data_IF_507130849974
#
_entry.id   IF_507130849974
#
_cell.length_a   1.000
_cell.length_b   1.000
_cell.length_c   1.000
_cell.angle_alpha   90.00
_cell.angle_beta   90.00
_cell.angle_gamma   90.00
#
_symmetry.space_group_name_H-M   'P 1'
#
loop_
_entity.id
_entity.type
_entity.pdbx_description
1 polymer ?
#
# COMPACT_ATOMS: atom_id res chain seq x y z
N UNK A 1 -6.21 5.27 14.86
CA UNK A 1 -5.19 4.37 14.48
C UNK A 1 -5.46 4.74 12.69
N UNK A 2 -4.69 5.55 12.13
CA UNK A 2 -4.24 5.48 10.81
C UNK A 2 -3.61 4.60 10.10
N UNK A 3 -4.09 3.62 9.54
CA UNK A 3 -3.72 3.10 7.87
C UNK A 3 -3.25 3.57 6.67
N UNK A 4 -2.32 3.71 5.85
CA UNK A 4 -2.30 4.27 4.49
C UNK A 4 -1.51 3.13 3.72
N UNK A 5 -2.75 2.96 2.39
CA UNK A 5 -2.41 1.81 2.06
C UNK A 5 -2.58 2.08 0.57
N UNK A 6 -1.98 2.12 -0.42
CA UNK A 6 -1.24 2.44 -1.68
C UNK A 6 -2.46 1.52 -2.34
N UNK A 7 -3.28 2.10 -3.57
CA UNK A 7 -3.91 1.01 -4.29
C UNK A 7 -3.81 0.93 -5.66
N UNK A 8 -3.31 0.02 -6.41
CA UNK A 8 -3.10 -0.31 -7.47
C UNK A 8 -4.35 -0.47 -8.22
N UNK A 9 -4.15 -0.68 -9.51
CA UNK A 9 -5.05 -1.60 -10.74
C UNK A 9 -4.20 -2.04 -11.63
N UNK A 10 -4.65 -3.66 -12.03
CA UNK A 10 -4.26 -3.92 -13.16
C UNK A 10 -4.91 -3.56 -14.37
N UNK A 11 -4.37 -2.57 -15.72
CA UNK A 11 -5.06 -1.86 -16.57
C UNK A 11 -4.20 -2.62 -17.72
N UNK A 12 -4.62 -2.94 -18.19
CA UNK A 12 -3.96 -4.20 -19.76
C UNK A 12 -2.83 -4.51 -19.57
N UNK A 13 -2.96 -5.29 -18.96
CA UNK A 13 -1.53 -6.43 -17.91
C UNK A 13 -0.04 -5.39 -17.54
N UNK A 14 -0.59 -4.41 -16.96
CA UNK A 14 0.62 -3.22 -16.35
C UNK A 14 -0.61 -3.05 -15.28
N UNK A 15 0.42 -2.95 -13.84
CA UNK A 15 -0.11 -2.11 -12.81
C UNK A 15 0.25 -1.05 -12.82
N UNK A 16 -0.59 0.16 -12.23
CA UNK A 16 -0.63 1.31 -12.52
C UNK A 16 -1.74 1.47 -10.81
N UNK A 17 -0.56 2.39 -10.60
CA UNK A 17 -1.02 3.22 -9.17
C UNK A 17 -2.48 4.25 -9.11
N UNK A 18 -3.04 3.78 -8.37
CA UNK A 18 -4.87 4.25 -8.70
C UNK A 18 -4.50 5.55 -7.88
N UNK A 19 -3.92 5.21 -6.32
CA UNK A 19 -4.42 5.86 -5.25
C UNK A 19 -3.92 5.71 -3.72
N UNK A 20 -4.05 6.34 -2.79
CA UNK A 20 -3.85 5.76 -1.57
C UNK A 20 -5.00 5.86 -1.29
N UNK A 21 -4.97 5.02 0.05
CA UNK A 21 -6.40 4.79 0.97
C UNK A 21 -5.76 4.85 2.12
N UNK A 22 -6.60 6.08 3.04
CA UNK A 22 -6.56 5.75 4.32
C UNK A 22 -7.48 5.56 5.21
N UNK A 23 -7.17 5.06 5.96
CA UNK A 23 -8.46 4.10 7.04
C UNK A 23 -8.17 4.81 8.25
N UNK A 24 -9.09 5.46 8.94
CA UNK A 24 -8.90 6.11 10.58
C UNK A 24 -9.95 4.96 11.07
N UNK A 25 -9.19 4.08 11.80
CA UNK A 25 -10.09 3.16 12.90
C UNK A 25 -10.10 3.90 13.94
N UNK A 26 -11.49 3.74 14.54
CA UNK A 26 -11.92 3.79 16.09
C UNK A 26 -12.48 2.90 16.70
N UNK A 27 -12.79 2.69 17.73
CA UNK A 27 -13.05 1.58 18.56
C UNK A 27 -14.19 0.85 18.00
N UNK A 28 -14.88 1.10 17.27
CA UNK A 28 -16.19 0.55 16.76
C UNK A 28 -16.72 1.04 15.51
N UNK A 29 -15.64 2.23 14.46
CA UNK A 29 -16.18 2.86 13.43
C UNK A 29 -14.83 3.14 12.78
N UNK A 30 -14.78 2.20 11.56
CA UNK A 30 -13.64 2.50 10.51
C UNK A 30 -14.25 3.52 9.30
N UNK A 31 -13.21 4.67 9.45
CA UNK A 31 -13.32 5.36 7.65
C UNK A 31 -12.30 5.66 7.00
N UNK A 32 -12.89 5.32 5.46
CA UNK A 32 -12.14 4.89 4.50
C UNK A 32 -12.15 6.71 3.81
N UNK A 33 -11.06 7.33 3.79
CA UNK A 33 -10.81 8.45 2.70
C UNK A 33 -9.96 7.97 1.66
N UNK A 34 -10.49 8.05 0.53
CA UNK A 34 -9.42 8.10 -1.09
C UNK A 34 -9.53 9.03 -1.76
N UNK A 35 -7.93 9.38 -1.94
CA UNK A 35 -7.42 10.21 -2.96
C UNK A 35 -6.55 9.57 -4.32
N UNK A 36 -7.37 9.95 -5.16
CA UNK A 36 -6.73 9.71 -6.31
C UNK A 36 -5.44 10.01 -6.66
N UNK A 37 -4.68 9.31 -7.66
CA UNK A 37 -3.22 9.88 -8.35
C UNK A 37 -3.39 10.40 -9.53
N UNK A 38 -2.78 11.45 -8.94
CA UNK A 38 -3.06 12.48 -10.33
C UNK A 38 -3.05 11.80 -11.88
N UNK A 39 -1.63 10.79 -12.12
CA UNK A 39 -0.70 10.18 -13.49
C UNK A 39 -1.98 9.11 -13.28
N UNK A 40 -3.00 8.43 -12.51
CA UNK A 40 -3.79 7.50 -12.93
C UNK A 40 -5.24 8.45 -13.72
N UNK A 41 -5.56 9.15 -12.95
CA UNK A 41 -6.42 10.30 -13.63
C UNK A 41 -5.97 10.79 -15.01
N UNK A 42 -4.86 10.82 -15.28
CA UNK A 42 -4.58 11.46 -17.00
C UNK A 42 -4.55 9.68 -17.60
N UNK A 43 -4.40 9.03 -17.33
CA UNK A 43 -4.47 7.44 -17.77
C UNK A 43 -5.77 7.55 -18.87
N UNK A 44 -5.39 7.53 -19.86
CA UNK A 44 -7.29 7.19 -20.93
C UNK A 44 -7.71 5.93 -20.96
N UNK A 45 -7.40 5.23 -19.91
CA UNK A 45 -7.67 3.31 -19.21
C UNK A 45 -8.42 3.75 -17.89
N UNK A 46 -8.19 5.25 -17.18
CA UNK A 46 -8.68 5.38 -15.76
C UNK A 46 -10.32 5.24 -15.52
N UNK A 47 -10.43 4.80 -14.72
CA UNK A 47 -12.06 4.72 -14.35
C UNK A 47 -11.88 4.69 -12.79
N UNK A 48 -13.85 5.50 -12.39
CA UNK A 48 -13.69 5.72 -10.93
C UNK A 48 -13.67 4.19 -10.41
N UNK A 49 -12.78 3.91 -9.34
CA UNK A 49 -12.61 2.77 -8.43
C UNK A 49 -14.07 1.99 -7.97
N UNK A 50 -14.91 3.12 -7.34
CA UNK A 50 -16.03 3.12 -6.68
C UNK A 50 -16.78 3.92 -6.52
N UNK A 51 -18.12 3.66 -7.03
CA UNK A 51 -19.09 4.78 -7.11
C UNK A 51 -19.60 6.16 -6.29
N UNK A 52 -19.01 5.67 -4.59
CA UNK A 52 -19.01 6.29 -3.63
C UNK A 52 -17.52 6.74 -3.12
N UNK A 53 -16.79 6.68 -4.15
CA UNK A 53 -15.30 7.41 -4.13
C UNK A 53 -14.91 8.74 -5.20
N UNK A 54 -15.94 9.80 -4.86
CA UNK A 54 -15.78 10.77 -6.27
C UNK A 54 -14.33 10.91 -6.63
N UNK A 55 -14.63 10.65 -7.88
CA UNK A 55 -13.64 10.85 -9.10
C UNK A 55 -13.44 11.83 -9.33
N UNK A 56 -12.58 13.28 -8.53
CA UNK A 56 -12.30 14.33 -8.85
C UNK A 56 -11.23 14.65 -7.69
N UNK A 57 -10.27 15.73 -8.16
CA UNK A 57 -9.19 16.07 -7.23
C UNK A 57 -9.08 15.74 -5.60
N UNK A 58 -10.23 16.10 -4.86
CA UNK A 58 -10.74 16.10 -3.59
C UNK A 58 -10.72 14.47 -3.03
N UNK A 59 -11.23 13.93 -3.95
CA UNK A 59 -11.57 12.25 -3.33
C UNK A 59 -12.52 12.06 -2.91
N UNK A 60 -12.98 10.96 -2.16
CA UNK A 60 -14.30 10.39 -1.86
C UNK A 60 -14.30 9.80 0.13
N UNK A 61 -14.90 10.05 0.65
CA UNK A 61 -15.20 9.44 2.27
C UNK A 61 -16.19 8.63 2.18
N UNK A 62 -15.87 7.57 2.85
CA UNK A 62 -17.17 6.34 2.93
C UNK A 62 -16.71 5.77 4.43
N UNK A 63 -17.48 5.47 5.06
CA UNK A 63 -17.70 4.36 6.49
C UNK A 63 -17.30 3.12 5.82
N UNK A 64 -16.63 2.28 6.40
CA UNK A 64 -16.32 1.27 6.24
C UNK A 64 -15.11 0.70 4.82
N UNK A 65 -15.17 -0.56 4.85
CA UNK A 65 -14.55 -0.20 2.96
C UNK A 65 -15.78 -0.30 1.95
N UNK A 66 -14.42 0.78 1.29
CA UNK A 66 -15.40 0.83 0.05
C UNK A 66 -15.61 -0.42 -0.48
N UNK A 67 -16.93 -0.34 -1.43
CA UNK A 67 -17.85 -1.55 -2.59
C UNK A 67 -16.80 -2.67 -2.96
N UNK A 68 -16.11 -1.95 -3.80
CA UNK A 68 -14.78 -2.50 -4.41
C UNK A 68 -13.83 -3.56 -3.49
N UNK A 69 -13.43 -2.47 -2.70
CA UNK A 69 -12.44 -3.45 -1.81
C UNK A 69 -12.85 -4.27 -0.85
N UNK A 70 -14.03 -4.49 -0.61
CA UNK A 70 -14.65 -5.66 0.09
C UNK A 70 -15.12 -6.56 -1.12
N UNK A 71 -15.45 -6.14 -2.14
CA UNK A 71 -15.17 -7.05 -3.47
C UNK A 71 -14.00 -8.31 -3.41
N UNK A 72 -12.85 -7.48 -3.19
CA UNK A 72 -11.36 -7.90 -3.36
C UNK A 72 -11.20 -8.54 -1.27
N UNK A 73 -12.21 -8.67 -0.62
CA UNK A 73 -11.95 -9.05 0.57
C UNK A 73 -12.08 -10.59 0.53
N UNK A 74 -11.51 -11.71 1.35
CA UNK A 74 -11.64 -12.86 1.61
C UNK A 74 -13.10 -13.60 1.79
N UNK A 75 -13.14 -14.55 1.07
CA UNK A 75 -14.79 -15.32 2.00
C UNK A 75 -14.78 -15.39 3.48
N UNK A 76 -15.31 -15.90 3.96
CA UNK A 76 -15.81 -17.12 5.12
C UNK A 76 -14.75 -18.10 5.72
N UNK A 77 -14.27 -18.39 4.21
CA UNK A 77 -13.14 -19.82 4.73
C UNK A 77 -11.67 -19.03 4.80
N UNK A 78 -11.46 -17.97 3.26
CA UNK A 78 -10.08 -16.99 3.76
C UNK A 78 -10.23 -16.39 5.15
N UNK A 79 -10.96 -15.89 5.09
CA UNK A 79 -11.04 -15.15 6.79
C UNK A 79 -10.78 -16.26 7.55
N UNK A 80 -11.33 -17.13 7.77
CA UNK A 80 -10.84 -18.16 8.74
C UNK A 80 -9.38 -18.64 8.91
N UNK A 81 -8.83 -18.94 7.90
CA UNK A 81 -7.46 -18.91 7.42
C UNK A 81 -6.68 -18.02 7.78
N UNK A 82 -6.90 -16.85 7.74
CA UNK A 82 -6.25 -15.70 8.14
C UNK A 82 -5.82 -15.04 9.54
N UNK A 83 -7.60 -15.26 10.16
CA UNK A 83 -7.43 -15.24 11.88
C UNK A 83 -6.45 -16.39 12.25
N UNK A 84 -6.84 -17.64 11.93
CA UNK A 84 -5.81 -18.30 12.67
C UNK A 84 -4.40 -18.20 12.53
N UNK A 85 -3.65 -17.71 11.41
CA UNK A 85 -2.91 -17.05 11.19
C UNK A 85 -2.23 -15.71 11.73
N UNK A 86 -2.88 -15.00 11.83
CA UNK A 86 -2.85 -13.75 12.63
C UNK A 86 -2.71 -13.84 14.13
N UNK A 87 -3.53 -14.92 14.57
CA UNK A 87 -3.47 -15.55 16.53
C UNK A 87 -2.50 -16.37 16.41
N UNK A 88 -1.57 -17.26 15.37
CA UNK A 88 -0.30 -18.16 16.31
C UNK A 88 0.33 -16.90 15.78
N UNK A 89 0.59 -15.76 15.15
CA UNK A 89 1.61 -14.74 15.16
C UNK A 89 1.77 -13.83 16.16
N UNK A 90 0.49 -13.58 16.52
CA UNK A 90 0.92 -12.61 17.67
C UNK A 90 0.96 -13.60 19.40
N UNK A 91 2.46 -12.97 20.04
CA UNK A 91 2.60 -13.14 21.24
C UNK A 91 2.08 -12.39 22.20
N UNK A 92 0.40 -12.22 22.90
CA UNK A 92 -0.25 -11.39 23.61
C UNK A 92 -1.68 -11.11 23.46
N UNK A 93 -2.30 -10.10 24.07
CA UNK A 93 -3.72 -10.15 23.93
C UNK A 93 -4.51 -9.84 22.88
N UNK A 94 -5.31 -10.10 22.12
CA UNK A 94 -6.21 -9.98 21.02
C UNK A 94 -6.30 -8.75 21.09
N UNK A 95 -5.43 -8.02 19.56
CA UNK A 95 -5.58 -6.73 18.80
C UNK A 95 -7.11 -7.51 18.35
N UNK A 96 -8.07 -6.54 18.16
CA UNK A 96 -9.29 -6.51 17.42
C UNK A 96 -9.10 -6.92 15.78
N UNK A 97 -9.15 -8.14 15.11
CA UNK A 97 -8.97 -8.43 13.82
C UNK A 97 -10.40 -7.40 12.68
N UNK A 98 -10.00 -6.37 12.23
CA UNK A 98 -10.94 -5.55 11.38
C UNK A 98 -10.84 -5.82 9.88
N UNK A 99 -11.87 -5.43 9.27
CA UNK A 99 -12.11 -5.58 7.82
C UNK A 99 -10.75 -5.37 6.83
N UNK A 100 -10.03 -4.54 7.54
CA UNK A 100 -9.18 -3.94 6.47
C UNK A 100 -7.63 -4.95 6.98
N UNK A 101 -7.87 -5.33 8.29
CA UNK A 101 -6.99 -6.41 8.37
C UNK A 101 -7.06 -7.90 7.65
N UNK A 102 -8.30 -8.53 7.47
CA UNK A 102 -8.81 -9.28 6.54
C UNK A 102 -8.24 -9.19 4.82
N UNK A 103 -8.61 -7.88 4.13
CA UNK A 103 -8.23 -7.40 3.16
C UNK A 103 -6.95 -7.70 2.57
N UNK A 104 -5.74 -6.98 3.61
CA UNK A 104 -4.22 -7.19 3.76
C UNK A 104 -3.64 -8.04 3.46
N UNK A 105 -4.89 -9.30 4.65
CA UNK A 105 -4.19 -11.00 4.77
C UNK A 105 -4.45 -11.31 3.57
N UNK A 106 -4.56 -11.38 2.11
CA UNK A 106 -4.97 -12.06 0.89
C UNK A 106 -3.54 -11.71 0.40
N UNK A 107 -2.95 -12.48 0.50
CA UNK A 107 -1.76 -12.68 -0.99
C UNK A 107 -2.36 -11.86 -2.18
N UNK A 108 -1.61 -11.01 -2.55
CA UNK A 108 -1.44 -10.61 -3.66
C UNK A 108 -2.04 -11.43 -5.31
N UNK A 109 -0.77 -12.14 -5.34
CA UNK A 109 -0.37 -13.10 -6.21
C UNK A 109 -1.59 -14.27 -6.43
N UNK A 110 -2.56 -14.22 -5.54
CA UNK A 110 -3.66 -15.13 -5.65
C UNK A 110 -5.00 -14.38 -5.23
N UNK A 111 -5.28 -12.69 -5.45
CA UNK A 111 -5.96 -12.00 -5.30
C UNK A 111 -6.74 -12.02 -6.37
N UNK A 112 -8.59 -12.03 -6.20
CA UNK A 112 -9.44 -12.27 -7.11
C UNK A 112 -10.05 -10.61 -7.63
N UNK A 113 -10.06 -10.36 -8.81
CA UNK A 113 -9.98 -9.04 -9.07
C UNK A 113 -8.81 -8.35 -9.44
N UNK A 114 -8.79 -7.04 -9.68
CA UNK A 114 -7.84 -6.11 -10.48
C UNK A 114 -6.71 -4.82 -9.55
N UNK A 115 -7.83 -4.72 -8.32
CA UNK A 115 -7.03 -4.19 -7.27
C UNK A 115 -5.80 -4.52 -6.72
N UNK A 116 -4.62 -4.36 -6.38
CA UNK A 116 -3.70 -4.54 -5.30
C UNK A 116 -3.81 -3.57 -4.35
N UNK A 117 -3.00 -3.87 -3.41
CA UNK A 117 -2.85 -3.00 -2.03
C UNK A 117 -1.85 -3.86 -1.30
N UNK A 118 -0.92 -2.29 -1.15
CA UNK A 118 0.03 -2.29 -0.27
C UNK A 118 -0.01 -1.17 0.88
N UNK A 119 0.86 -1.69 2.10
CA UNK A 119 0.91 -0.79 2.94
C UNK A 119 1.99 0.09 2.54
N UNK A 120 1.90 1.62 3.08
CA UNK A 120 2.92 2.99 2.88
C UNK A 120 4.45 2.11 3.45
N UNK A 121 4.51 1.63 4.31
CA UNK A 121 5.92 1.12 4.77
C UNK A 121 6.03 -0.27 3.95
N UNK A 122 5.41 -0.92 3.51
CA UNK A 122 5.54 -2.05 2.49
C UNK A 122 6.51 -1.56 1.42
N UNK A 123 5.70 -0.61 0.82
CA UNK A 123 6.55 0.55 -0.65
C UNK A 123 8.13 0.75 -0.18
N UNK A 124 8.08 1.44 1.01
CA UNK A 124 9.57 1.97 1.07
C UNK A 124 10.59 0.79 1.39
N UNK A 125 10.33 -0.31 2.13
CA UNK A 125 11.10 -2.23 1.86
C UNK A 125 10.98 -2.20 0.61
N UNK A 126 10.51 -2.07 -0.31
CA UNK A 126 10.24 -2.60 -1.87
C UNK A 126 11.11 -1.91 -2.49
N UNK A 127 11.02 -0.22 -2.41
CA UNK A 127 11.98 0.49 -2.89
C UNK A 127 13.49 0.62 -2.73
N UNK A 128 13.76 0.01 -1.31
CA UNK A 128 15.10 0.12 -0.85
C UNK A 128 15.59 -1.52 -1.73
N UNK A 129 14.85 -2.54 -1.49
CA UNK A 129 15.27 -3.87 -2.10
C UNK A 129 15.50 -3.87 -3.49
N UNK A 130 14.79 -2.95 -4.44
CA UNK A 130 14.81 -2.68 -5.66
C UNK A 130 16.15 -1.78 -5.89
N UNK A 131 16.29 -0.79 -5.42
CA UNK A 131 17.83 -0.16 -5.58
C UNK A 131 19.19 -1.04 -4.91
N UNK A 132 18.96 -1.71 -4.32
CA UNK A 132 19.86 -2.93 -3.77
C UNK A 132 20.38 -3.69 -4.79
N UNK A 133 19.46 -4.60 -5.04
CA UNK A 133 19.06 -5.10 -6.60
C UNK A 133 19.74 -4.19 -7.93
N UNK A 134 19.56 -3.40 -8.14
CA UNK A 134 19.82 -2.42 -9.62
C UNK A 134 21.75 -1.89 -8.81
N UNK A 135 21.89 -1.92 -8.19
CA UNK A 135 23.34 -1.06 -7.64
C UNK A 135 24.22 -2.12 -6.80
N UNK A 136 23.84 -3.70 -6.50
CA UNK A 136 24.71 -4.44 -5.74
C UNK A 136 24.56 -6.22 -6.47
N UNK A 137 25.52 -6.47 -6.92
CA UNK A 137 27.02 -6.11 -7.53
C UNK A 137 27.24 -7.05 -8.82
N UNK A 138 28.80 -7.53 -9.05
CA UNK A 138 29.61 -6.55 -9.07
C UNK A 138 31.14 -7.10 -10.55
N UNK A 139 31.58 -6.10 -11.46
CA UNK A 139 32.80 -6.20 -11.91
C UNK A 139 34.11 -4.45 -11.40
N UNK A 140 34.90 -5.29 -10.91
CA UNK A 140 36.04 -4.60 -10.93
C UNK A 140 36.36 -3.25 -11.23
N UNK A 141 36.65 -2.63 -10.58
CA UNK A 141 37.58 -1.17 -10.88
C UNK A 141 37.27 0.56 -10.14
N UNK A 142 36.69 -0.09 -9.25
CA UNK A 142 36.40 1.33 -8.19
C UNK A 142 36.87 1.10 -6.98
N UNK A 143 37.69 0.69 -6.21
CA UNK A 143 38.22 0.86 -5.33
C UNK A 143 38.54 2.67 -4.73
N UNK A 144 38.87 3.39 -5.63
CA UNK A 144 39.15 4.63 -5.46
C UNK A 144 38.64 5.84 -5.67
N UNK A 145 37.19 5.42 -5.66
CA UNK A 145 36.36 6.88 -5.83
C UNK A 145 35.05 6.92 -5.02
N UNK A 146 35.48 5.94 -3.57
CA UNK A 146 34.59 5.62 -2.31
C UNK A 146 34.98 6.81 -1.44
N UNK A 147 35.81 8.12 -1.10
CA UNK A 147 35.85 8.54 -0.10
C UNK A 147 35.91 10.40 0.29
N UNK A 148 34.33 10.92 -0.35
CA UNK A 148 34.07 12.28 0.10
C UNK A 148 32.36 12.39 0.12
N UNK A 149 32.06 12.43 -1.06
CA UNK A 149 30.68 12.91 -0.89
C UNK A 149 29.53 12.12 -1.53
N UNK A 150 29.67 10.86 -1.31
CA UNK A 150 27.91 10.12 -1.25
C UNK A 150 27.33 10.26 0.01
N UNK A 151 28.01 9.97 0.70
CA UNK A 151 27.40 10.25 2.41
C UNK A 151 26.47 11.25 2.47
N UNK A 152 27.38 12.66 2.14
CA UNK A 152 26.55 13.96 2.92
C UNK A 152 25.03 14.40 1.97
N UNK A 153 25.13 14.13 1.11
CA UNK A 153 23.80 14.18 -0.42
C UNK A 153 23.00 13.57 0.31
N UNK A 154 22.92 12.24 0.42
CA UNK A 154 21.69 11.05 1.41
C UNK A 154 21.38 11.38 2.52
N UNK A 155 22.26 12.32 3.54
CA UNK A 155 22.06 12.20 4.49
C UNK A 155 21.02 14.05 4.95
N UNK A 156 21.52 14.87 3.64
CA UNK A 156 21.06 16.29 3.40
C UNK A 156 19.74 16.43 2.86
N UNK A 157 19.00 15.52 2.22
CA UNK A 157 17.78 15.20 1.88
C UNK A 157 16.75 14.80 2.71
N UNK A 158 16.91 14.41 4.10
CA UNK A 158 16.63 13.30 5.38
C UNK A 158 16.18 14.14 6.26
N UNK A 159 16.80 15.66 6.27
CA UNK A 159 16.42 16.35 7.47
C UNK A 159 15.74 17.80 6.81
N UNK A 160 14.46 17.93 6.24
CA UNK A 160 13.44 18.44 5.89
C UNK A 160 12.46 18.72 5.99
N UNK A 161 11.43 17.88 7.37
CA UNK A 161 10.33 18.18 7.71
C UNK A 161 9.97 18.52 9.03
N UNK A 162 10.81 19.23 9.53
CA UNK A 162 9.89 19.49 11.18
C UNK A 162 9.83 21.06 11.17
N UNK A 163 8.95 21.44 10.65
CA UNK A 163 7.87 22.66 11.24
C UNK A 163 6.98 22.84 11.33
#
# INVERSE_FOLDING_TARGET
>A
MTDEIEVAVDLDDRTVVAGIARFDRRRNETTTSFAYDSAYMADPGCYPIDPALSFDSRGGVVSGLPGAFADCAPDRWGRRLIFKRIRASESGAPRTIGDLDYLLGVSDATRQGALRFRRSAQREADWGRRLESEYSTPTSWTRIAWRSTAREQIMSMATTRTA
#
